data_IF_328434342119
#
_entry.id   IF_328434342119
#
_cell.length_a   1.000
_cell.length_b   1.000
_cell.length_c   1.000
_cell.angle_alpha   90.00
_cell.angle_beta   90.00
_cell.angle_gamma   90.00
#
_symmetry.space_group_name_H-M   'P 1'
#
loop_
_entity.id
_entity.type
_entity.pdbx_description
1 polymer ?
#
# COMPACT_ATOMS: atom_id res chain seq x y z
N UNK A 1 14.89 0.78 -1.51
CA UNK A 1 13.34 -0.17 -0.13
C UNK A 1 12.05 0.46 -0.89
N UNK A 2 11.39 -0.45 -1.40
CA UNK A 2 9.76 -0.10 -1.72
C UNK A 2 9.48 -0.84 -0.58
N UNK A 3 8.31 -0.05 -0.25
CA UNK A 3 7.13 -0.36 0.87
C UNK A 3 5.88 -0.32 0.19
N UNK A 4 5.34 -1.62 0.58
CA UNK A 4 4.07 -1.67 0.30
C UNK A 4 3.29 -2.54 1.30
N UNK A 5 2.98 -2.13 2.39
CA UNK A 5 2.23 -2.51 3.49
C UNK A 5 0.83 -2.76 3.70
N UNK A 6 0.41 -3.10 4.40
CA UNK A 6 -1.12 -2.67 5.12
C UNK A 6 -2.45 -2.88 4.61
N UNK A 7 -2.34 -4.15 3.45
CA UNK A 7 -3.59 -5.29 2.95
C UNK A 7 -3.38 -6.30 4.79
N UNK A 8 -2.54 -6.41 4.84
CA UNK A 8 -3.23 -7.64 6.30
C UNK A 8 -3.10 -6.87 7.75
N UNK A 9 -2.99 -5.65 7.22
CA UNK A 9 -3.81 -4.48 8.65
C UNK A 9 -5.18 -4.73 8.87
N UNK A 10 -5.71 -5.02 7.87
CA UNK A 10 -6.86 -4.77 7.37
C UNK A 10 -7.88 -5.87 8.05
N UNK A 11 -7.30 -7.17 7.87
CA UNK A 11 -7.63 -7.79 9.51
C UNK A 11 -8.53 -7.71 10.78
N UNK A 12 -9.76 -8.00 10.96
CA UNK A 12 -10.40 -7.88 12.35
C UNK A 12 -9.03 -8.35 13.50
N UNK A 13 -8.08 -9.16 12.96
CA UNK A 13 -7.14 -10.27 14.02
C UNK A 13 -6.26 -8.68 14.11
N UNK A 14 -5.94 -8.31 13.04
CA UNK A 14 -4.84 -7.03 12.89
C UNK A 14 -4.87 -5.61 13.16
N UNK A 15 -6.43 -5.23 12.86
CA UNK A 15 -6.39 -4.03 12.74
C UNK A 15 -6.94 -3.80 13.95
N UNK A 16 -5.87 -2.48 14.45
CA UNK A 16 -6.25 -1.54 15.85
C UNK A 16 -6.51 0.18 15.97
N UNK A 17 -6.18 0.74 15.18
CA UNK A 17 -6.39 2.00 14.53
C UNK A 17 -6.06 2.77 13.67
N UNK A 18 -6.34 3.18 13.20
CA UNK A 18 -5.44 4.14 11.97
C UNK A 18 -4.37 4.87 12.56
N UNK A 19 -4.63 5.48 13.78
CA UNK A 19 -3.40 6.22 14.64
C UNK A 19 -2.28 5.51 15.08
N UNK A 20 -2.49 4.03 15.56
CA UNK A 20 -1.50 2.80 15.77
C UNK A 20 -0.97 2.63 14.31
N UNK A 21 -1.46 2.68 12.89
CA UNK A 21 -1.02 2.30 11.82
C UNK A 21 0.52 3.23 11.31
N UNK A 22 -0.13 4.57 11.53
CA UNK A 22 0.66 5.64 11.38
C UNK A 22 1.68 5.62 12.07
N UNK A 23 1.51 5.66 13.31
CA UNK A 23 2.91 5.64 13.77
C UNK A 23 3.82 4.27 13.63
N UNK A 24 3.32 3.34 13.33
CA UNK A 24 4.02 1.82 13.27
C UNK A 24 4.51 2.07 11.87
N UNK A 25 3.72 2.36 10.47
CA UNK A 25 4.56 2.65 9.64
C UNK A 25 5.51 3.72 9.76
N UNK A 26 5.34 4.96 9.99
CA UNK A 26 6.61 6.18 10.44
C UNK A 26 7.84 5.62 10.98
N UNK A 27 7.29 4.98 11.89
CA UNK A 27 8.77 4.42 12.48
C UNK A 27 9.58 3.36 12.02
N UNK A 28 8.52 2.63 11.13
CA UNK A 28 9.76 1.57 9.80
C UNK A 28 10.22 2.38 9.17
N UNK A 29 9.59 3.64 8.49
CA UNK A 29 10.61 4.59 7.51
C UNK A 29 11.55 5.16 8.23
N UNK A 30 11.44 5.30 9.68
CA UNK A 30 12.81 6.04 10.33
C UNK A 30 14.06 4.91 10.54
N UNK A 31 13.47 3.82 10.93
CA UNK A 31 13.87 2.71 10.69
C UNK A 31 15.40 2.55 9.33
N UNK A 32 14.62 2.54 8.75
CA UNK A 32 15.24 2.71 7.23
C UNK A 32 15.73 3.80 7.00
N UNK A 33 15.50 5.04 7.34
CA UNK A 33 16.43 6.33 6.97
C UNK A 33 17.55 6.23 8.08
N UNK A 34 17.26 6.22 9.25
CA UNK A 34 18.83 5.97 10.10
C UNK A 34 19.93 4.85 9.61
N UNK A 35 19.87 3.84 8.84
CA UNK A 35 20.51 3.29 8.39
C UNK A 35 22.03 4.10 7.25
N UNK A 36 23.26 3.40 7.70
CA UNK A 36 24.19 4.04 7.42
C UNK A 36 24.52 4.39 5.67
N UNK A 37 23.51 3.30 4.56
CA UNK A 37 23.24 3.09 3.53
C UNK A 37 22.49 3.81 3.43
N UNK A 38 21.78 5.20 3.65
CA UNK A 38 21.00 6.09 3.73
C UNK A 38 19.96 5.50 1.99
N UNK A 39 19.07 3.92 2.24
CA UNK A 39 18.68 4.06 0.96
C UNK A 39 17.44 4.62 0.54
N UNK A 40 17.22 4.87 -0.80
CA UNK A 40 16.24 5.38 -0.99
C UNK A 40 14.44 4.91 -0.66
N UNK A 41 13.97 5.55 -0.62
CA UNK A 41 12.55 4.92 0.13
C UNK A 41 11.47 5.38 -0.55
N UNK A 42 10.86 4.25 -1.19
CA UNK A 42 9.32 4.10 -2.16
C UNK A 42 8.46 3.60 -1.03
N UNK A 43 7.04 4.41 -1.85
CA UNK A 43 6.03 4.42 -1.01
C UNK A 43 4.76 3.73 -1.79
N UNK A 44 4.31 2.16 -1.66
CA UNK A 44 3.07 2.08 -2.64
C UNK A 44 2.13 1.96 -1.91
N UNK A 45 1.26 2.24 -1.89
CA UNK A 45 -0.59 2.17 -1.06
C UNK A 45 -0.94 0.75 -1.49
N UNK A 46 -1.72 0.19 -0.66
CA UNK A 46 -2.37 -0.94 -0.75
C UNK A 46 -2.98 -0.80 -2.46
N UNK A 47 -3.47 -2.37 -2.38
CA UNK A 47 -4.96 -1.97 -3.61
C UNK A 47 -6.04 -2.20 -3.02
N UNK A 48 -6.72 -1.57 -3.28
CA UNK A 48 -8.47 -1.61 -2.89
C UNK A 48 -9.12 -2.79 -3.09
N UNK A 49 -9.41 -3.39 -1.57
CA UNK A 49 -10.13 -4.46 -1.21
C UNK A 49 -11.24 -4.73 -1.99
N UNK A 50 -11.59 -5.75 -3.09
CA UNK A 50 -13.20 -5.93 -3.53
C UNK A 50 -13.82 -6.34 -2.10
N UNK A 51 -14.93 -6.12 -1.77
CA UNK A 51 -16.08 -6.39 -0.97
C UNK A 51 -16.99 -7.21 -1.68
N UNK A 52 -17.65 -8.15 -1.05
CA UNK A 52 -18.05 -9.35 -1.26
C UNK A 52 -19.50 -9.33 -0.85
N UNK A 53 -19.92 -8.03 -0.49
CA UNK A 53 -20.80 -7.48 0.60
C UNK A 53 -20.76 -7.90 1.98
N UNK A 54 -20.48 -9.08 2.30
CA UNK A 54 -20.22 -9.16 3.98
C UNK A 54 -20.04 -7.97 4.70
N UNK A 55 -20.23 -8.20 5.99
CA UNK A 55 -20.03 -7.11 7.13
C UNK A 55 -18.41 -6.99 7.29
N UNK A 56 -17.41 -8.26 7.02
CA UNK A 56 -16.21 -8.40 7.59
C UNK A 56 -15.03 -7.75 5.79
N UNK A 57 -15.73 -8.06 4.83
CA UNK A 57 -14.97 -7.47 3.87
C UNK A 57 -15.48 -6.12 3.44
N UNK A 58 -16.37 -5.72 3.80
CA UNK A 58 -17.22 -4.41 3.55
C UNK A 58 -16.31 -3.08 4.65
N UNK A 59 -16.01 -3.47 6.05
CA UNK A 59 -14.75 -2.90 6.89
C UNK A 59 -13.50 -3.16 6.54
N UNK A 60 -12.79 -4.32 5.97
CA UNK A 60 -11.54 -4.20 5.06
C UNK A 60 -11.29 -3.13 3.89
N UNK A 61 -12.53 -2.67 3.30
CA UNK A 61 -12.60 -2.33 2.58
C UNK A 61 -12.35 -0.53 2.82
N UNK A 62 -12.96 -0.32 3.94
CA UNK A 62 -12.69 0.83 4.41
C UNK A 62 -11.97 1.42 5.27
N UNK A 63 -11.00 0.00 5.62
CA UNK A 63 -9.50 0.00 6.22
C UNK A 63 -8.32 0.13 5.43
N UNK A 64 -9.03 -0.18 4.14
CA UNK A 64 -7.80 -0.13 3.17
C UNK A 64 -7.66 1.54 2.59
N UNK A 65 -8.60 1.57 2.18
CA UNK A 65 -8.56 3.05 2.19
C UNK A 65 -8.45 4.15 3.13
N UNK A 66 -8.67 4.11 4.54
CA UNK A 66 -7.83 5.06 5.21
C UNK A 66 -6.36 4.32 5.40
N UNK A 67 -5.99 3.69 4.83
CA UNK A 67 -4.53 3.26 5.21
C UNK A 67 -3.87 3.94 3.94
N UNK A 68 -5.02 4.28 2.37
CA UNK A 68 -4.04 4.49 1.76
C UNK A 68 -4.12 6.19 1.86
N UNK A 69 -5.16 6.88 2.69
CA UNK A 69 -4.79 7.92 2.96
C UNK A 69 -3.81 8.43 3.60
N UNK A 70 -3.68 7.68 4.56
CA UNK A 70 -2.49 7.74 5.43
C UNK A 70 -1.48 7.86 4.59
N UNK A 71 -0.81 6.69 4.44
CA UNK A 71 0.35 6.36 3.36
C UNK A 71 0.71 7.68 2.54
N UNK A 72 -0.03 8.26 1.82
CA UNK A 72 -0.07 9.85 1.16
C UNK A 72 0.36 10.82 2.30
N UNK A 73 -0.23 11.10 3.19
CA UNK A 73 0.05 11.62 4.02
C UNK A 73 1.28 11.48 4.67
N UNK A 74 1.75 10.33 4.93
CA UNK A 74 2.98 10.39 5.70
C UNK A 74 4.08 10.24 4.46
N UNK A 75 4.00 9.83 3.16
CA UNK A 75 4.74 10.33 1.57
C UNK A 75 4.66 11.37 1.80
N UNK A 76 4.00 12.56 1.59
CA UNK A 76 4.32 14.04 1.86
C UNK A 76 4.74 14.55 2.82
N UNK A 77 4.86 14.27 4.15
CA UNK A 77 5.55 14.73 5.29
C UNK A 77 6.54 14.67 5.15
N UNK A 78 7.34 13.41 4.79
CA UNK A 78 8.57 12.58 4.28
C UNK A 78 9.37 13.02 3.36
N UNK A 79 8.34 13.89 2.78
CA UNK A 79 8.99 13.97 1.08
C UNK A 79 9.54 13.02 0.12
N UNK A 80 8.48 11.66 0.28
CA UNK A 80 8.82 10.60 -0.65
C UNK A 80 8.11 10.48 -1.29
N UNK A 81 8.28 9.35 -2.54
CA UNK A 81 7.77 8.88 -3.61
C UNK A 81 6.14 8.29 -3.25
N UNK A 82 5.41 8.40 -3.23
CA UNK A 82 3.84 7.40 -3.35
C UNK A 82 3.71 6.97 -4.41
N UNK A 83 3.77 5.73 -4.63
CA UNK A 83 2.74 4.67 -5.89
C UNK A 83 1.23 4.73 -5.94
N UNK A 84 0.57 5.14 -6.23
CA UNK A 84 -0.78 5.26 -5.51
C UNK A 84 -1.73 3.95 -6.55
N UNK A 85 -1.24 2.69 -6.56
CA UNK A 85 -1.65 1.67 -6.67
C UNK A 85 -3.04 1.04 -6.10
N UNK A 86 -3.62 2.09 -5.49
CA UNK A 86 -5.21 1.54 -4.79
C UNK A 86 -6.04 2.34 -5.99
N UNK A 87 -5.58 3.65 -6.57
CA UNK A 87 -6.03 4.25 -7.47
C UNK A 87 -6.41 3.11 -8.51
N UNK A 88 -5.23 2.46 -9.10
CA UNK A 88 -5.03 2.15 -10.18
C UNK A 88 -5.80 0.74 -10.35
N UNK A 89 -5.58 0.26 -9.41
CA UNK A 89 -6.45 -0.94 -8.64
C UNK A 89 -8.01 -1.08 -8.86
N UNK A 90 -8.74 -0.01 -8.81
CA UNK A 90 -10.17 0.53 -8.47
C UNK A 90 -10.59 0.42 -10.25
N UNK A 91 -9.41 0.62 -11.19
CA UNK A 91 -9.82 0.71 -12.47
C UNK A 91 -9.83 -0.84 -13.31
N UNK A 92 -9.19 -1.56 -12.36
CA UNK A 92 -8.93 -3.58 -13.21
C UNK A 92 -8.97 -4.24 -12.22
N UNK A 93 -10.46 -4.52 -11.83
CA UNK A 93 -11.12 -5.49 -10.99
C UNK A 93 -10.80 -7.10 -11.39
N UNK A 94 -10.55 -6.93 -13.04
CA UNK A 94 -9.99 -8.35 -13.23
C UNK A 94 -8.64 -8.55 -12.82
N UNK A 95 -7.49 -7.61 -11.97
CA UNK A 95 -6.29 -8.13 -11.31
C UNK A 95 -6.67 -8.74 -10.04
N UNK A 96 -7.63 -9.43 -9.96
CA UNK A 96 -7.87 -9.95 -8.11
C UNK A 96 -7.92 -11.32 -8.37
N UNK A 97 -7.59 -12.27 -7.54
CA UNK A 97 -7.87 -13.55 -6.82
C UNK A 97 -9.58 -13.57 -6.45
N UNK A 98 -9.93 -14.84 -6.18
CA UNK A 98 -11.36 -14.98 -6.20
C UNK A 98 -11.73 -13.90 -4.40
N UNK A 99 -10.63 -14.19 -3.71
CA UNK A 99 -11.06 -13.67 -2.34
C UNK A 99 -11.09 -12.04 -2.48
N UNK A 100 -10.58 -11.36 -3.56
CA UNK A 100 -11.10 -9.87 -3.74
C UNK A 100 -10.13 -9.46 -2.74
N UNK A 101 -8.65 -9.51 -2.05
CA UNK A 101 -8.01 -8.99 -1.55
C UNK A 101 -6.35 -9.56 -2.29
N UNK A 102 -6.31 -10.70 -2.69
CA UNK A 102 -4.96 -11.05 -3.69
C UNK A 102 -4.83 -10.93 -4.64
N UNK A 103 -4.06 -9.95 -5.31
CA UNK A 103 -4.02 -10.01 -6.43
C UNK A 103 -3.68 -11.42 -7.52
N UNK A 104 -4.13 -11.48 -8.05
CA UNK A 104 -3.90 -12.56 -9.45
C UNK A 104 -2.21 -12.63 -10.27
N UNK A 105 -2.08 -13.20 -11.31
CA UNK A 105 -0.52 -13.36 -12.06
C UNK A 105 -0.38 -11.90 -12.61
N UNK A 106 -2.00 -11.11 -13.30
CA UNK A 106 -1.61 -10.37 -14.35
C UNK A 106 -1.57 -8.80 -13.92
N UNK A 107 -2.47 -8.54 -12.20
CA UNK A 107 -1.90 -7.78 -11.06
C UNK A 107 -0.90 -7.51 -10.58
N UNK A 108 -0.15 -8.84 -10.14
CA UNK A 108 1.08 -8.72 -9.76
C UNK A 108 2.31 -8.13 -10.61
N UNK A 109 2.28 -8.70 -12.11
CA UNK A 109 2.47 -8.13 -13.07
C UNK A 109 2.20 -6.74 -13.73
N UNK A 110 1.61 -6.33 -13.14
CA UNK A 110 1.30 -4.94 -13.45
C UNK A 110 1.91 -4.16 -12.45
N UNK A 111 1.76 -4.59 -11.07
CA UNK A 111 2.24 -3.60 -10.18
C UNK A 111 4.11 -3.92 -10.46
N UNK A 112 4.66 -4.92 -10.88
CA UNK A 112 5.74 -5.05 -11.09
C UNK A 112 6.14 -3.95 -11.92
N UNK A 113 5.71 -4.28 -12.81
CA UNK A 113 5.90 -3.05 -14.23
C UNK A 113 5.60 -1.64 -13.71
N UNK A 114 4.58 -0.99 -13.21
CA UNK A 114 4.47 0.06 -12.48
C UNK A 114 5.41 0.36 -11.55
N UNK A 115 6.05 -0.21 -10.59
CA UNK A 115 7.59 -0.40 -9.39
C UNK A 115 8.44 0.22 -10.47
N UNK A 116 8.60 -0.78 -11.12
CA UNK A 116 9.87 -0.81 -11.75
C UNK A 116 9.99 0.77 -12.50
N UNK A 117 8.69 0.98 -13.69
CA UNK A 117 9.14 2.39 -14.34
C UNK A 117 9.51 3.30 -13.38
N UNK A 118 8.65 3.63 -12.05
CA UNK A 118 8.60 4.57 -11.42
C UNK A 118 9.97 4.62 -10.91
N UNK A 119 10.80 3.56 -10.48
CA UNK A 119 12.23 3.98 -10.20
C UNK A 119 13.44 4.12 -11.19
N UNK A 120 12.92 3.74 -12.69
CA UNK A 120 13.83 3.93 -13.78
C UNK A 120 13.70 5.17 -14.13
N UNK A 121 12.10 5.84 -14.05
CA UNK A 121 12.62 7.13 -14.80
C UNK A 121 12.62 7.85 -13.72
N UNK A 122 12.75 7.87 -12.53
CA UNK A 122 13.03 8.92 -11.08
C UNK A 122 14.89 8.39 -11.30
N UNK A 123 15.55 7.63 -11.45
CA UNK A 123 16.97 7.70 -11.21
C UNK A 123 17.72 7.80 -12.99
N UNK A 124 16.93 8.33 -13.73
CA UNK A 124 16.76 9.13 -15.01
C UNK A 124 17.65 10.69 -14.72
#
# INVERSE_FOLDING_TARGET
>A
VVMMLGTNDTTEENWTDIDTFQKDYQSLIKGYQDLKSSPEIWLVTPPMIQSDGSTEMEERAKRVEEIKNAIETIGEKNKLTVLDLYSYSQKHPEWYQEDGVRLNKDGALAVADMVGDCIINKTK
#
